data_IF_339619842952
#
_entry.id   IF_339619842952
#
_cell.length_a   1.000
_cell.length_b   1.000
_cell.length_c   1.000
_cell.angle_alpha   90.00
_cell.angle_beta   90.00
_cell.angle_gamma   90.00
#
_symmetry.space_group_name_H-M   'P 1'
#
loop_
_entity.id
_entity.type
_entity.pdbx_description
1 polymer ?
#
# COMPACT_ATOMS: atom_id res chain seq x y z
N UNK A 1 18.89 0.39 14.70
CA UNK A 1 19.46 -0.98 14.63
C UNK A 1 19.96 -1.35 16.23
N UNK A 2 19.91 -0.13 17.25
CA UNK A 2 20.97 -0.27 18.67
C UNK A 2 19.63 -0.97 19.85
N UNK A 3 18.61 -0.42 19.50
CA UNK A 3 17.25 -1.07 19.83
C UNK A 3 17.68 -2.76 20.08
N UNK A 4 16.79 -3.06 18.78
CA UNK A 4 17.32 -4.36 19.29
C UNK A 4 17.70 -5.82 19.36
N UNK A 5 19.13 -5.53 19.23
CA UNK A 5 20.66 -5.33 19.93
C UNK A 5 20.92 -5.80 21.42
N UNK A 6 20.41 -4.26 21.72
CA UNK A 6 20.79 -4.27 23.24
C UNK A 6 19.04 -5.37 23.94
N UNK A 7 17.80 -5.33 23.43
CA UNK A 7 16.87 -6.31 24.16
C UNK A 7 17.64 -8.03 23.58
N UNK A 8 18.72 -8.26 22.93
CA UNK A 8 18.63 -9.25 22.40
C UNK A 8 19.48 -10.33 23.65
N UNK A 9 20.43 -9.07 23.96
CA UNK A 9 21.55 -9.16 24.78
C UNK A 9 21.32 -9.58 26.58
N UNK A 10 20.09 -8.38 26.67
CA UNK A 10 19.51 -8.13 27.95
C UNK A 10 18.48 -9.79 28.40
N UNK A 11 17.74 -10.30 27.15
CA UNK A 11 17.47 -11.58 26.99
C UNK A 11 18.65 -12.96 27.41
N UNK A 12 19.40 -12.79 26.60
CA UNK A 12 20.81 -13.71 26.97
C UNK A 12 21.46 -13.52 28.25
N UNK A 13 21.54 -12.25 28.53
CA UNK A 13 21.69 -12.11 30.47
C UNK A 13 20.71 -13.29 31.17
N UNK A 14 19.55 -12.77 31.12
CA UNK A 14 18.65 -13.46 31.61
C UNK A 14 18.25 -14.65 32.15
N UNK A 15 18.97 -15.44 30.70
CA UNK A 15 18.52 -16.42 30.02
C UNK A 15 20.31 -17.30 30.94
N UNK A 16 21.01 -16.79 30.89
CA UNK A 16 22.52 -17.30 31.48
C UNK A 16 22.18 -17.38 33.51
N UNK A 17 21.47 -16.22 33.89
CA UNK A 17 21.50 -16.27 34.99
C UNK A 17 19.95 -17.09 35.56
N UNK A 18 19.02 -17.62 34.87
CA UNK A 18 18.18 -18.30 35.19
C UNK A 18 18.66 -20.03 34.89
N UNK A 19 19.64 -20.03 33.85
CA UNK A 19 19.81 -21.42 34.30
C UNK A 19 21.09 -21.97 35.35
N UNK A 20 21.23 -21.25 36.09
CA UNK A 20 22.13 -21.34 37.32
C UNK A 20 21.11 -21.50 38.48
N UNK A 21 19.84 -21.67 38.24
CA UNK A 21 18.87 -21.32 39.18
C UNK A 21 18.11 -22.76 38.77
N UNK A 22 18.00 -23.35 39.99
CA UNK A 22 17.51 -25.34 40.03
C UNK A 22 16.40 -25.10 39.68
N UNK A 23 15.52 -25.38 38.22
CA UNK A 23 14.63 -26.34 37.97
C UNK A 23 13.48 -25.79 38.71
N UNK A 24 12.16 -25.15 38.22
CA UNK A 24 11.11 -25.84 37.25
C UNK A 24 10.09 -24.43 37.48
N UNK A 25 10.81 -23.02 37.56
CA UNK A 25 9.61 -22.32 37.65
C UNK A 25 10.21 -21.22 36.24
N UNK A 26 11.33 -21.21 36.22
CA UNK A 26 12.18 -20.53 35.02
C UNK A 26 12.12 -20.47 33.63
N UNK A 27 10.80 -21.59 33.29
CA UNK A 27 10.82 -22.04 31.82
C UNK A 27 9.51 -21.02 31.55
N UNK A 28 8.47 -21.08 32.97
CA UNK A 28 7.20 -20.60 32.53
C UNK A 28 7.23 -18.59 32.62
N UNK A 29 8.72 -17.91 33.44
CA UNK A 29 8.80 -16.49 33.29
C UNK A 29 9.91 -16.86 31.71
N UNK A 30 10.48 -17.68 31.02
CA UNK A 30 10.80 -17.44 30.46
C UNK A 30 9.81 -17.00 28.69
N UNK A 31 8.65 -17.98 29.22
CA UNK A 31 7.32 -18.26 28.29
C UNK A 31 7.01 -16.83 27.90
N UNK A 32 6.47 -16.06 29.59
CA UNK A 32 6.13 -14.80 29.33
C UNK A 32 7.10 -13.51 28.86
N UNK A 33 8.29 -13.98 28.86
CA UNK A 33 9.15 -12.95 28.22
C UNK A 33 9.13 -12.68 26.42
N UNK A 34 8.81 -14.14 26.03
CA UNK A 34 9.20 -14.58 24.99
C UNK A 34 7.93 -14.34 24.20
N UNK A 35 6.48 -14.43 24.60
CA UNK A 35 5.39 -14.34 24.54
C UNK A 35 5.16 -12.48 24.15
N UNK A 36 5.63 -11.67 25.04
CA UNK A 36 5.70 -10.19 25.18
C UNK A 36 6.36 -9.67 24.01
N UNK A 37 7.71 -10.44 23.65
CA UNK A 37 8.57 -9.78 22.71
C UNK A 37 7.90 -10.27 21.32
N UNK A 38 7.11 -11.52 21.04
CA UNK A 38 6.54 -11.55 19.70
C UNK A 38 5.36 -10.64 20.01
N UNK A 39 4.66 -10.37 20.51
CA UNK A 39 3.58 -9.13 20.46
C UNK A 39 3.96 -8.07 20.48
N UNK A 40 5.12 -7.50 20.91
CA UNK A 40 6.16 -6.64 20.36
C UNK A 40 6.84 -6.17 18.79
N UNK A 41 7.43 -7.61 18.32
CA UNK A 41 7.19 -7.86 17.33
C UNK A 41 6.19 -7.81 16.23
N UNK A 42 5.38 -8.62 16.34
CA UNK A 42 4.09 -8.12 15.57
C UNK A 42 3.22 -6.79 15.43
N UNK A 43 3.47 -5.86 16.58
CA UNK A 43 3.19 -4.61 16.49
C UNK A 43 3.64 -3.58 15.85
N UNK A 44 4.73 -3.92 15.81
CA UNK A 44 5.93 -3.01 15.54
C UNK A 44 5.99 -3.47 13.68
N UNK A 45 5.99 -4.55 13.26
CA UNK A 45 5.85 -5.33 12.22
C UNK A 45 4.80 -4.86 11.17
N UNK A 46 3.57 -5.33 11.89
CA UNK A 46 2.03 -4.30 11.63
C UNK A 46 2.28 -2.74 11.03
N UNK A 47 3.21 -1.79 12.47
CA UNK A 47 3.47 -0.63 12.03
C UNK A 47 4.55 -0.33 10.68
N UNK A 48 5.16 -1.21 10.38
CA UNK A 48 5.73 -1.59 9.02
C UNK A 48 5.24 -1.67 7.57
N UNK A 49 4.52 -2.49 7.77
CA UNK A 49 3.30 -3.37 6.54
C UNK A 49 2.21 -1.78 6.39
N UNK A 50 1.90 -0.98 7.51
CA UNK A 50 0.77 -0.40 7.66
C UNK A 50 1.68 0.44 6.74
N UNK A 51 3.03 1.19 7.28
CA UNK A 51 3.39 2.43 6.84
C UNK A 51 3.93 2.22 4.72
N UNK A 52 4.11 0.55 4.26
CA UNK A 52 4.50 0.26 3.48
C UNK A 52 3.14 0.35 2.01
N UNK A 53 2.09 0.14 2.73
CA UNK A 53 0.65 0.09 1.63
C UNK A 53 0.09 1.26 1.82
N UNK A 54 0.73 2.63 2.39
CA UNK A 54 0.59 3.67 2.23
C UNK A 54 2.20 4.60 1.56
N UNK A 55 3.13 3.94 0.80
CA UNK A 55 3.57 4.74 -0.21
C UNK A 55 2.77 5.38 -1.09
N UNK A 56 1.47 6.43 -0.88
CA UNK A 56 0.74 7.11 -1.40
C UNK A 56 2.25 7.84 -2.29
N UNK A 57 2.60 8.23 -3.09
CA UNK A 57 2.80 9.05 -3.85
C UNK A 57 2.99 10.56 -3.35
N UNK A 58 4.45 11.08 -3.33
CA UNK A 58 5.00 12.23 -2.52
C UNK A 58 3.71 12.80 -2.75
N UNK A 59 3.29 13.85 -2.13
CA UNK A 59 1.98 15.28 -2.41
C UNK A 59 2.20 15.86 -3.14
N UNK A 60 3.57 16.08 -3.45
CA UNK A 60 4.16 16.58 -4.38
C UNK A 60 4.15 16.63 -5.59
N UNK A 61 3.36 15.31 -6.31
CA UNK A 61 3.42 14.97 -7.62
C UNK A 61 1.63 15.09 -7.64
N UNK A 62 0.78 15.46 -7.24
CA UNK A 62 -0.49 15.48 -7.05
C UNK A 62 -1.02 17.01 -7.81
N UNK A 63 0.10 18.00 -7.84
CA UNK A 63 -0.19 19.33 -7.84
C UNK A 63 -0.64 19.49 -9.61
N UNK A 64 0.36 18.35 -10.16
CA UNK A 64 0.56 19.21 -11.54
C UNK A 64 -0.18 18.48 -12.54
N UNK A 65 -0.72 16.87 -12.35
CA UNK A 65 -1.85 16.61 -13.12
C UNK A 65 -2.98 16.63 -13.20
N UNK A 66 -3.16 17.18 -14.77
CA UNK A 66 -4.93 17.78 -14.61
C UNK A 66 -5.71 16.42 -15.33
N UNK A 67 -6.40 16.11 -14.37
CA UNK A 67 -7.29 15.42 -14.85
C UNK A 67 -8.99 15.40 -14.72
N UNK A 68 -10.24 15.33 -15.29
CA UNK A 68 -11.71 15.31 -15.24
C UNK A 68 -12.14 14.34 -14.77
N UNK A 69 -12.97 14.03 -13.76
CA UNK A 69 -13.84 13.17 -13.61
C UNK A 69 -15.29 13.92 -13.63
N UNK A 70 -16.17 13.24 -14.79
CA UNK A 70 -17.25 13.32 -15.24
C UNK A 70 -18.41 12.17 -14.56
N UNK A 71 -19.15 12.68 -13.38
CA UNK A 71 -19.95 11.43 -13.03
C UNK A 71 -21.47 11.73 -13.12
N UNK A 72 -21.89 10.49 -14.04
CA UNK A 72 -23.82 10.58 -14.17
C UNK A 72 -24.18 9.14 -13.66
N UNK A 73 -25.72 9.10 -13.42
CA UNK A 73 -26.10 8.39 -12.93
C UNK A 73 -25.98 6.89 -12.91
N UNK A 74 -25.26 6.31 -14.26
CA UNK A 74 -25.10 5.27 -14.78
C UNK A 74 -23.75 4.91 -15.10
N UNK A 75 -22.79 5.79 -15.44
CA UNK A 75 -21.37 5.90 -16.41
C UNK A 75 -20.80 7.23 -15.84
N UNK A 76 -19.74 6.63 -15.87
CA UNK A 76 -18.38 8.19 -15.58
C UNK A 76 -17.55 8.20 -15.78
N UNK A 77 -17.22 9.11 -16.43
CA UNK A 77 -16.43 9.30 -17.72
C UNK A 77 -14.91 10.23 -17.54
N UNK A 78 -13.78 9.78 -16.83
CA UNK A 78 -12.36 9.96 -16.98
C UNK A 78 -11.60 10.49 -17.93
N UNK A 79 -11.11 11.74 -18.08
CA UNK A 79 -10.36 12.35 -19.17
C UNK A 79 -9.06 13.01 -18.49
N UNK A 80 -7.89 12.62 -18.65
CA UNK A 80 -6.45 13.00 -18.53
C UNK A 80 -5.43 12.95 -19.07
N UNK A 81 -4.35 13.77 -18.98
CA UNK A 81 -3.37 14.20 -20.17
C UNK A 81 -2.43 12.76 -19.73
N UNK A 82 -1.79 12.18 -20.51
CA UNK A 82 -1.16 10.87 -20.53
C UNK A 82 -0.22 11.00 -21.43
N UNK A 83 1.28 11.04 -20.83
CA UNK A 83 2.24 11.65 -21.80
C UNK A 83 3.02 9.89 -22.44
N UNK A 84 3.08 10.01 -23.70
CA UNK A 84 3.89 8.90 -24.44
C UNK A 84 3.00 8.62 -25.77
N UNK A 85 3.51 7.53 -26.60
CA UNK A 85 2.73 7.14 -27.41
C UNK A 85 1.52 5.97 -27.40
N UNK A 86 0.29 5.66 -27.90
CA UNK A 86 -0.51 5.24 -27.37
C UNK A 86 -0.37 3.38 -27.39
N UNK A 87 0.46 3.11 -27.88
CA UNK A 87 1.45 1.70 -27.57
C UNK A 87 2.16 1.25 -26.13
N UNK A 88 2.41 2.19 -25.71
CA UNK A 88 2.35 2.30 -23.96
C UNK A 88 1.49 2.67 -22.88
N UNK A 89 0.30 3.29 -23.44
CA UNK A 89 -0.75 3.04 -22.38
C UNK A 89 -1.19 1.81 -21.76
N UNK A 90 -0.99 1.69 -20.44
CA UNK A 90 -1.82 0.38 -20.07
C UNK A 90 -3.23 1.33 -19.17
N UNK A 91 -4.61 1.00 -19.00
CA UNK A 91 -5.22 1.41 -18.09
C UNK A 91 -5.95 -0.31 -17.25
N UNK A 92 -5.67 -0.11 -15.98
CA UNK A 92 -6.43 -1.17 -15.25
C UNK A 92 -7.01 -0.25 -14.12
N UNK A 93 -8.65 -0.81 -13.95
CA UNK A 93 -9.32 -0.86 -12.98
C UNK A 93 -9.45 -1.70 -12.09
N UNK A 94 -9.22 -1.51 -10.78
CA UNK A 94 -9.26 -2.92 -10.09
C UNK A 94 -9.88 -2.33 -8.06
N UNK A 95 -10.74 -2.95 -7.87
CA UNK A 95 -11.15 -2.52 -6.59
C UNK A 95 -11.48 -0.55 -6.21
N UNK A 96 -12.54 -0.02 -7.32
CA UNK A 96 -12.43 1.60 -7.29
C UNK A 96 -11.15 2.29 -7.32
N UNK A 97 -9.72 1.36 -7.93
CA UNK A 97 -8.89 2.43 -7.99
C UNK A 97 -8.27 2.16 -9.60
N UNK A 98 -8.38 3.08 -10.21
CA UNK A 98 -8.00 3.67 -11.84
C UNK A 98 -6.42 3.95 -11.68
N UNK A 99 -5.98 2.51 -12.38
CA UNK A 99 -4.39 2.41 -12.45
C UNK A 99 -4.26 3.10 -13.87
N UNK A 100 -3.09 4.15 -14.11
CA UNK A 100 -3.40 4.60 -15.74
C UNK A 100 -1.58 4.93 -15.46
N UNK A 101 -0.71 3.79 -16.78
CA UNK A 101 0.28 3.84 -17.06
C UNK A 101 0.64 4.30 -18.77
N UNK A 102 1.55 5.09 -18.99
CA UNK A 102 1.91 5.64 -19.53
C UNK A 102 3.44 5.65 -20.32
N UNK A 103 3.96 6.19 -21.23
CA UNK A 103 4.99 6.34 -21.36
C UNK A 103 6.27 7.26 -20.68
N UNK A 104 7.18 7.46 -20.63
CA UNK A 104 8.20 8.10 -20.20
C UNK A 104 7.93 8.14 -18.33
N UNK A 105 8.13 6.44 -18.10
CA UNK A 105 7.54 6.44 -16.27
C UNK A 105 6.76 6.84 -16.07
N UNK A 106 5.59 7.30 -16.98
CA UNK A 106 4.43 7.57 -16.34
C UNK A 106 3.30 6.81 -16.04
N UNK A 107 2.85 6.81 -14.27
CA UNK A 107 2.15 5.92 -13.48
C UNK A 107 1.22 6.81 -12.00
N UNK A 108 0.51 6.78 -12.66
CA UNK A 108 -1.07 7.52 -11.97
C UNK A 108 -1.80 6.34 -11.16
N UNK A 109 -2.75 7.01 -10.20
CA UNK A 109 -3.37 6.10 -9.40
C UNK A 109 -4.65 7.02 -8.82
N UNK A 110 -5.36 6.68 -9.67
CA UNK A 110 -7.10 7.58 -9.28
C UNK A 110 -7.64 6.70 -8.54
N UNK A 111 -8.15 7.38 -7.04
CA UNK A 111 -9.23 6.48 -6.80
C UNK A 111 -10.31 6.99 -6.98
N UNK A 112 -11.59 6.27 -7.33
CA UNK A 112 -12.79 6.57 -7.97
C UNK A 112 -13.60 6.87 -7.06
N UNK A 113 -14.18 6.97 -5.97
CA UNK A 113 -15.00 7.27 -5.24
C UNK A 113 -16.69 6.66 -5.88
N UNK A 114 -16.76 5.33 -6.41
CA UNK A 114 -17.51 4.42 -6.42
C UNK A 114 -18.08 3.60 -5.64
N UNK A 115 -19.64 3.92 -5.53
CA UNK A 115 -21.07 3.47 -4.62
C UNK A 115 -21.21 2.50 -5.03
N UNK A 116 -20.91 1.79 -6.27
CA UNK A 116 -21.44 0.41 -6.80
C UNK A 116 -20.29 -0.25 -7.86
N UNK A 117 -20.09 -1.56 -7.83
CA UNK A 117 -18.99 -1.64 -8.64
C UNK A 117 -19.27 -1.42 -10.13
N UNK A 118 -18.03 -0.72 -10.85
CA UNK A 118 -18.17 -0.24 -12.22
C UNK A 118 -16.91 -1.13 -13.13
N UNK A 119 -16.77 -0.90 -14.41
CA UNK A 119 -15.96 -1.80 -14.85
C UNK A 119 -15.34 -0.94 -16.37
N UNK A 120 -14.23 -0.99 -16.79
CA UNK A 120 -13.88 -0.04 -17.76
C UNK A 120 -14.92 -0.69 -19.51
N UNK A 121 -15.68 0.27 -19.32
CA UNK A 121 -16.78 -0.33 -21.04
C UNK A 121 -15.34 0.33 -21.93
N UNK A 122 -15.04 1.39 -22.10
CA UNK A 122 -14.04 1.90 -23.90
C UNK A 122 -13.05 2.81 -23.33
N UNK A 123 -12.39 2.64 -23.85
CA UNK A 123 -10.75 3.67 -23.60
C UNK A 123 -10.29 4.31 -24.65
N UNK A 124 -10.26 5.21 -25.03
CA UNK A 124 -9.57 6.29 -26.34
C UNK A 124 -8.30 6.94 -25.76
N UNK A 125 -7.37 6.81 -26.75
CA UNK A 125 -6.22 7.86 -26.18
C UNK A 125 -6.41 8.81 -27.94
N UNK A 126 -5.80 10.06 -27.63
CA UNK A 126 -5.91 10.80 -29.04
C UNK A 126 -4.91 12.13 -28.71
N UNK A 127 -4.11 11.83 -29.13
CA UNK A 127 -3.16 13.81 -29.16
C UNK A 127 -3.15 13.60 -28.03
N UNK A 128 -2.24 12.71 -27.29
CA UNK A 128 -1.97 12.99 -25.83
C UNK A 128 -3.03 12.70 -24.57
N UNK A 129 -4.64 12.27 -25.08
CA UNK A 129 -5.20 12.91 -24.32
C UNK A 129 -6.05 11.12 -23.92
N UNK A 130 -6.39 10.94 -23.03
CA UNK A 130 -6.47 9.75 -22.42
C UNK A 130 -7.94 9.58 -21.83
N UNK A 131 -9.16 9.17 -22.62
CA UNK A 131 -10.82 9.15 -22.31
C UNK A 131 -10.94 7.77 -21.53
N UNK A 132 -11.34 7.75 -20.58
CA UNK A 132 -11.67 6.40 -19.90
C UNK A 132 -13.17 6.33 -19.95
N UNK A 133 -13.83 5.37 -19.86
CA UNK A 133 -15.37 5.28 -19.90
C UNK A 133 -15.39 4.44 -18.65
N UNK A 134 -16.21 4.41 -17.57
CA UNK A 134 -16.81 3.71 -16.56
C UNK A 134 -18.18 3.74 -16.37
N UNK A 135 -18.82 2.04 -16.53
CA UNK A 135 -19.93 1.98 -16.32
C UNK A 135 -20.25 0.55 -15.74
N UNK A 136 -21.35 1.12 -14.93
CA UNK A 136 -21.86 0.10 -13.89
C UNK A 136 -22.18 -1.32 -14.56
N UNK A 137 -21.42 -2.85 -13.38
CA UNK A 137 -21.21 -3.65 -13.59
C UNK A 137 -22.84 -4.38 -13.55
#
# INVERSE_FOLDING_TARGET
MVIPLLALIFVAVLFVLSSRAQQTGASFILAVVAAGLVIFWVRELHRMSSSEEQKMMPESEKRDWIYDLIKNESEMVFVAEVPGPEEQINVRFTSGILRIKGGQNFAKDVQIEASTEMGISDYKYRNGVLTIKLQKI
#
